data_IF_296023890811
#
_entry.id   IF_296023890811
#
_cell.length_a   1.000
_cell.length_b   1.000
_cell.length_c   1.000
_cell.angle_alpha   90.00
_cell.angle_beta   90.00
_cell.angle_gamma   90.00
#
_symmetry.space_group_name_H-M   'P 1'
#
loop_
_entity.id
_entity.type
_entity.pdbx_description
1 polymer ?
#
# COMPACT_ATOMS: atom_id res chain seq x y z
N UNK A 1 -15.86 18.43 -0.39
CA UNK A 1 -14.34 17.69 -0.30
C UNK A 1 -14.70 16.61 -1.71
N UNK A 2 -13.64 16.66 -3.00
CA UNK A 2 -14.10 16.14 -4.04
C UNK A 2 -12.71 14.58 -3.56
N UNK A 3 -13.79 13.87 -3.65
CA UNK A 3 -13.09 12.50 -3.59
C UNK A 3 -12.33 11.89 -4.25
N UNK A 4 -11.11 11.30 -4.02
CA UNK A 4 -10.16 10.76 -5.08
C UNK A 4 -10.49 9.44 -5.26
N UNK A 5 -10.48 8.96 -6.50
CA UNK A 5 -10.80 7.51 -7.09
C UNK A 5 -12.62 7.65 -7.29
N UNK A 6 -13.52 7.30 -8.77
CA UNK A 6 -14.26 7.16 -8.90
C UNK A 6 -14.11 5.51 -8.73
N UNK A 7 -13.32 4.75 -8.11
CA UNK A 7 -13.44 3.50 -7.44
C UNK A 7 -12.79 3.57 -5.76
N UNK A 8 -12.55 4.15 -5.14
CA UNK A 8 -12.16 4.65 -3.87
C UNK A 8 -11.12 3.43 -3.39
N UNK A 9 -10.22 3.03 -4.37
CA UNK A 9 -8.76 2.35 -4.28
C UNK A 9 -8.19 3.12 -3.75
N UNK A 10 -7.39 3.50 -2.66
CA UNK A 10 -6.13 4.34 -2.38
C UNK A 10 -4.92 3.65 -2.66
N UNK A 11 -4.04 4.35 -3.01
CA UNK A 11 -2.57 3.31 -3.44
C UNK A 11 -2.46 2.42 -2.08
N UNK A 12 -2.45 2.73 -0.62
CA UNK A 12 -2.11 1.28 -0.11
C UNK A 12 -3.45 0.27 -0.22
N UNK A 13 -4.35 0.65 -0.47
CA UNK A 13 -5.62 -0.44 -0.53
C UNK A 13 -5.30 -1.21 -2.17
N UNK A 14 -4.78 -0.38 -3.04
CA UNK A 14 -4.27 -1.51 -4.53
C UNK A 14 -2.52 -2.28 -3.75
N UNK A 15 -2.01 -1.93 -3.34
CA UNK A 15 -0.88 -2.69 -2.83
C UNK A 15 -1.19 -3.91 -2.45
N UNK A 16 -1.94 -3.35 -1.05
CA UNK A 16 -1.85 -4.57 0.12
C UNK A 16 -2.48 -5.58 -0.79
N UNK A 17 -3.94 -4.95 -1.80
CA UNK A 17 -4.98 -6.20 -2.63
C UNK A 17 -3.68 -6.80 -3.16
N UNK A 18 -3.22 -6.27 -3.83
CA UNK A 18 -1.78 -7.24 -4.82
C UNK A 18 -0.88 -8.04 -4.58
N UNK A 19 -0.62 -7.39 -2.88
CA UNK A 19 0.23 -8.18 -2.17
C UNK A 19 -0.27 -9.62 -2.13
N UNK A 20 -1.67 -9.45 -1.13
CA UNK A 20 -2.46 -10.74 -1.04
C UNK A 20 -2.22 -11.13 0.36
N UNK A 21 -1.48 -10.35 1.32
CA UNK A 21 -1.47 -10.22 2.85
C UNK A 21 -2.59 -9.85 3.90
N UNK A 22 -2.90 -10.36 4.93
CA UNK A 22 -3.54 -9.43 5.35
C UNK A 22 -2.65 -8.38 6.18
N UNK A 23 -3.28 -7.15 6.78
CA UNK A 23 -2.88 -6.40 7.50
C UNK A 23 -1.46 -6.66 8.65
N UNK A 24 -1.57 -8.02 9.31
CA UNK A 24 -0.71 -7.83 10.27
C UNK A 24 0.32 -8.61 9.53
N UNK A 25 0.16 -9.61 8.69
CA UNK A 25 1.55 -10.43 8.20
C UNK A 25 2.27 -9.14 7.38
N UNK A 26 1.83 -8.40 6.72
CA UNK A 26 2.40 -6.95 6.36
C UNK A 26 3.31 -5.89 6.82
N UNK A 27 2.89 -5.76 7.92
CA UNK A 27 3.05 -5.77 8.75
C UNK A 27 4.68 -6.34 9.21
N UNK A 28 4.23 -7.66 9.88
CA UNK A 28 5.52 -8.45 10.20
C UNK A 28 6.62 -8.08 9.01
N UNK A 29 6.31 -8.52 7.97
CA UNK A 29 7.44 -8.53 6.71
C UNK A 29 7.70 -6.92 6.28
N UNK A 30 7.00 -5.75 6.40
CA UNK A 30 7.57 -4.51 6.86
C UNK A 30 8.64 -4.55 7.39
N UNK A 31 8.71 -5.14 8.72
CA UNK A 31 8.90 -4.81 10.11
C UNK A 31 7.98 -3.72 10.71
N UNK A 32 7.13 -3.77 10.65
CA UNK A 32 6.25 -2.22 10.91
C UNK A 32 5.53 -2.83 12.05
N UNK A 33 4.59 -2.34 12.85
CA UNK A 33 3.60 -2.16 13.70
C UNK A 33 1.99 -2.04 12.68
N UNK A 34 1.22 -3.10 13.39
CA UNK A 34 0.27 -3.17 12.32
C UNK A 34 -1.13 -2.44 12.17
N UNK A 35 -0.68 -1.54 13.75
CA UNK A 35 -1.49 -0.16 14.09
C UNK A 35 -1.18 0.89 12.58
N UNK A 36 0.09 0.85 12.03
CA UNK A 36 0.33 1.94 11.11
C UNK A 36 -0.17 1.50 9.84
N UNK A 37 -0.35 -0.15 9.31
CA UNK A 37 -0.67 -0.50 7.87
C UNK A 37 -2.56 -0.31 8.28
N UNK A 38 -2.94 -0.47 9.67
CA UNK A 38 -4.50 -0.66 9.71
C UNK A 38 -4.60 1.17 9.34
N UNK A 39 -4.21 1.98 10.16
CA UNK A 39 -4.24 2.98 9.28
C UNK A 39 -4.21 3.64 8.00
N UNK A 40 -2.96 3.30 7.44
CA UNK A 40 -2.81 3.73 6.36
C UNK A 40 -4.15 3.05 5.07
N UNK A 41 -4.99 1.57 5.77
CA UNK A 41 -5.63 1.25 4.47
C UNK A 41 -7.11 1.90 4.42
N UNK A 42 -7.47 2.83 5.90
CA UNK A 42 -8.88 3.05 6.27
C UNK A 42 -8.38 4.75 6.19
N UNK A 43 -7.17 5.29 5.98
CA UNK A 43 -7.08 6.93 5.16
C UNK A 43 -7.71 6.78 3.95
N UNK A 44 -8.20 8.01 4.16
CA UNK A 44 -8.97 8.22 2.20
C UNK A 44 -8.06 8.39 0.84
N UNK A 45 -6.66 9.04 1.88
CA UNK A 45 -5.72 9.87 0.80
C UNK A 45 -4.89 8.35 0.39
N UNK A 46 -4.64 7.51 1.43
CA UNK A 46 -4.19 6.49 1.62
C UNK A 46 -2.45 6.39 0.64
N UNK A 47 -1.81 7.50 1.01
CA UNK A 47 -0.86 8.07 0.38
C UNK A 47 0.69 6.93 0.71
N UNK A 48 1.68 6.39 -0.08
CA UNK A 48 2.28 5.58 0.80
C UNK A 48 3.55 6.46 0.41
N UNK A 49 4.62 6.63 1.88
CA UNK A 49 5.71 6.91 1.61
C UNK A 49 6.77 6.64 1.00
N UNK A 50 7.92 7.54 0.43
CA UNK A 50 8.89 7.12 -0.15
C UNK A 50 9.77 5.54 0.62
N UNK A 51 9.77 5.55 1.81
CA UNK A 51 10.39 4.40 3.00
C UNK A 51 9.21 3.65 2.75
N UNK A 52 7.96 3.45 3.08
CA UNK A 52 7.03 2.13 2.41
C UNK A 52 7.09 1.69 1.51
N UNK A 53 7.08 2.55 0.35
CA UNK A 53 6.94 2.15 -1.13
C UNK A 53 8.38 0.97 -1.03
N UNK A 54 9.49 1.89 -0.53
CA UNK A 54 11.28 0.74 -0.67
C UNK A 54 10.46 -0.51 -0.08
N UNK A 55 9.88 -0.50 0.75
CA UNK A 55 9.53 -1.57 2.08
C UNK A 55 8.51 -2.66 1.21
N UNK A 56 7.73 -1.98 0.65
CA UNK A 56 6.22 -2.37 -0.05
C UNK A 56 7.45 -3.23 -1.55
N UNK A 57 8.23 -3.12 -2.16
CA UNK A 57 8.59 -3.54 -3.04
C UNK A 57 9.72 -4.36 -2.90
N UNK A 58 10.35 -4.30 -1.38
CA UNK A 58 11.25 -5.39 -1.00
C UNK A 58 10.25 -6.67 -0.77
N UNK A 59 9.11 -6.40 0.29
CA UNK A 59 8.60 -7.51 0.16
C UNK A 59 7.72 -8.37 -1.09
N UNK A 60 7.34 -7.34 -1.68
CA UNK A 60 6.85 -7.96 -3.18
C UNK A 60 7.91 -8.63 -4.14
N UNK A 61 8.90 -8.19 -3.78
CA UNK A 61 10.27 -8.84 -4.58
C UNK A 61 10.58 -10.21 -4.01
N UNK A 62 10.62 -9.87 -2.83
CA UNK A 62 10.70 -11.60 -2.02
C UNK A 62 9.96 -12.82 -1.96
N UNK A 63 8.38 -11.90 -2.61
CA UNK A 63 7.18 -12.71 -2.33
C UNK A 63 7.35 -12.83 -4.40
N UNK A 64 8.14 -13.05 -5.37
CA UNK A 64 7.59 -12.54 -6.49
C UNK A 64 6.93 -12.34 -7.17
N UNK A 65 5.88 -11.44 -6.21
CA UNK A 65 4.95 -10.00 -7.03
C UNK A 65 5.67 -8.74 -7.57
N UNK A 66 5.83 -8.74 -8.70
CA UNK A 66 5.54 -7.62 -10.17
C UNK A 66 5.31 -6.74 -9.14
N UNK A 67 5.99 -5.37 -8.50
CA UNK A 67 4.92 -4.32 -7.65
C UNK A 67 6.06 -3.13 -8.20
N UNK A 68 5.31 -2.21 -9.62
CA UNK A 68 6.04 -0.50 -9.57
C UNK A 68 5.74 0.37 -9.11
N UNK A 69 6.47 0.71 -9.16
CA UNK A 69 6.55 2.12 -8.35
C UNK A 69 5.29 3.04 -8.54
N UNK A 70 5.08 3.08 -9.87
CA UNK A 70 3.66 3.98 -10.48
C UNK A 70 2.15 2.93 -10.00
N UNK A 71 2.37 2.10 -9.82
CA UNK A 71 1.03 1.56 -8.87
C UNK A 71 0.62 2.13 -7.42
N UNK A 72 1.85 2.50 -7.12
CA UNK A 72 1.91 3.25 -5.77
C UNK A 72 1.63 4.46 -5.74
N UNK A 73 1.72 5.33 -6.36
CA UNK A 73 1.42 6.28 -6.76
C UNK A 73 -0.10 6.43 -6.96
N UNK A 74 -0.75 7.98 -6.42
CA UNK A 74 -2.08 8.53 -6.64
C UNK A 74 -2.39 8.49 -8.20
N UNK A 75 -3.74 8.14 -8.46
CA UNK A 75 -3.75 8.26 -10.00
C UNK A 75 -4.31 9.92 -10.30
N UNK A 76 -3.26 10.26 -11.10
CA UNK A 76 -3.34 11.68 -11.84
C UNK A 76 -4.71 11.90 -12.08
N UNK A 77 -5.77 13.08 -11.90
CA UNK A 77 -6.73 13.33 -12.44
C UNK A 77 -6.59 14.08 -13.73
#
# INVERSE_FOLDING_TARGET
>A
MQRLGKDGRTPWRKVHEKIGLSAAELARAMGRHRSKISRALGDDDGLISGRDQLLLMKVARERGIALSADEMMPERR
#
